data_IF_609655837261
#
_entry.id   IF_609655837261
#
_cell.length_a   1.000
_cell.length_b   1.000
_cell.length_c   1.000
_cell.angle_alpha   90.00
_cell.angle_beta   90.00
_cell.angle_gamma   90.00
#
_symmetry.space_group_name_H-M   'P 1'
#
loop_
_entity.id
_entity.type
_entity.pdbx_description
1 polymer ?
#
# COMPACT_ATOMS: atom_id res chain seq x y z
N UNK A 1 -25.33 17.15 -1.22
CA UNK A 1 -25.68 15.92 -1.27
C UNK A 1 -25.64 15.23 -0.18
N UNK A 2 -24.61 14.69 0.66
CA UNK A 2 -24.62 13.96 1.51
C UNK A 2 -25.60 14.39 3.06
N UNK A 3 -25.79 15.88 2.96
CA UNK A 3 -26.86 15.89 3.79
C UNK A 3 -28.06 15.58 3.71
N UNK A 4 -28.62 15.25 2.43
CA UNK A 4 -29.74 14.58 1.86
C UNK A 4 -29.69 13.11 2.47
N UNK A 5 -28.40 12.51 2.69
CA UNK A 5 -28.51 11.14 2.96
C UNK A 5 -27.88 10.91 3.97
N UNK A 6 -28.33 11.44 5.10
CA UNK A 6 -28.38 11.43 6.76
C UNK A 6 -28.22 10.14 7.17
N UNK A 7 -29.60 9.28 6.70
CA UNK A 7 -29.47 7.84 7.29
C UNK A 7 -29.41 6.89 6.29
N UNK A 8 -28.69 6.88 5.47
CA UNK A 8 -27.76 6.04 4.28
C UNK A 8 -26.34 6.05 4.78
N UNK A 9 -25.79 4.49 4.58
CA UNK A 9 -24.13 4.53 3.91
C UNK A 9 -24.07 5.72 2.57
N UNK A 10 -23.29 6.41 2.83
CA UNK A 10 -22.66 7.20 1.96
C UNK A 10 -21.40 6.37 1.58
N UNK A 11 -20.78 6.22 0.16
CA UNK A 11 -19.70 5.32 0.20
C UNK A 11 -18.92 6.56 -0.95
N UNK A 12 -17.87 7.22 -0.44
CA UNK A 12 -16.59 7.58 -1.19
C UNK A 12 -15.52 7.20 -1.89
N UNK A 13 -15.53 6.66 -3.40
CA UNK A 13 -14.52 6.34 -3.61
C UNK A 13 -13.09 7.25 -4.32
N UNK A 14 -11.96 6.82 -4.32
CA UNK A 14 -11.16 7.66 -4.25
C UNK A 14 -10.85 8.84 -3.76
N UNK A 15 -11.33 8.65 -2.22
CA UNK A 15 -11.74 10.18 -2.07
C UNK A 15 -10.30 10.80 -1.71
N UNK A 16 -9.07 10.99 -2.07
CA UNK A 16 -7.50 11.47 -2.18
C UNK A 16 -7.69 12.49 -3.86
N UNK A 17 -8.58 12.04 -4.62
CA UNK A 17 -9.19 13.15 -5.30
C UNK A 17 -9.57 14.32 -4.94
N UNK A 18 -10.39 14.24 -4.24
CA UNK A 18 -11.15 15.59 -3.33
C UNK A 18 -11.09 15.71 -2.19
N UNK A 19 -9.52 16.11 -1.82
CA UNK A 19 -8.97 16.21 -0.50
C UNK A 19 -10.30 17.54 0.31
N UNK A 20 -10.73 18.61 -0.15
CA UNK A 20 -11.76 19.27 0.70
C UNK A 20 -13.11 18.77 0.97
N UNK A 21 -13.63 17.78 0.52
CA UNK A 21 -14.42 16.86 1.14
C UNK A 21 -14.15 16.44 2.34
N UNK A 22 -12.67 16.53 2.99
CA UNK A 22 -12.83 16.26 4.72
C UNK A 22 -13.13 17.06 5.69
N UNK A 23 -13.12 18.54 5.32
CA UNK A 23 -13.52 19.22 5.67
C UNK A 23 -15.47 19.07 6.21
N UNK A 24 -16.17 18.88 5.33
CA UNK A 24 -17.47 18.82 4.92
C UNK A 24 -18.08 17.54 5.87
N UNK A 25 -16.88 16.36 5.27
CA UNK A 25 -17.41 15.20 6.27
C UNK A 25 -17.20 15.37 7.45
N UNK A 26 -16.20 16.37 8.22
CA UNK A 26 -16.15 16.59 9.54
C UNK A 26 -17.23 17.28 10.41
N UNK A 27 -17.51 18.58 9.39
CA UNK A 27 -19.07 19.11 10.17
C UNK A 27 -20.01 18.04 10.22
N UNK A 28 -20.49 17.38 8.78
CA UNK A 28 -21.83 16.40 8.98
C UNK A 28 -21.58 15.10 9.85
N UNK A 29 -19.90 14.63 10.27
CA UNK A 29 -20.10 13.99 11.15
C UNK A 29 -20.46 14.67 12.42
N UNK A 30 -20.05 15.70 13.10
CA UNK A 30 -20.47 16.16 14.07
C UNK A 30 -21.88 16.28 14.84
N UNK A 31 -22.77 17.02 13.22
CA UNK A 31 -23.34 17.07 13.26
C UNK A 31 -24.68 15.72 13.81
N UNK A 32 -23.82 14.75 13.20
CA UNK A 32 -24.62 13.54 13.48
C UNK A 32 -23.78 12.17 13.39
N UNK A 33 -23.36 11.62 14.59
CA UNK A 33 -22.24 10.63 15.11
C UNK A 33 -23.05 9.75 14.67
N UNK A 34 -23.05 8.94 13.38
CA UNK A 34 -23.53 7.38 13.50
C UNK A 34 -22.58 6.79 12.90
N UNK A 35 -21.98 5.69 13.65
CA UNK A 35 -20.99 4.76 12.71
C UNK A 35 -21.08 4.28 11.38
N UNK A 36 -20.34 4.09 10.96
CA UNK A 36 -20.58 3.46 9.26
C UNK A 36 -21.32 4.35 8.45
N UNK A 37 -21.50 5.33 9.20
CA UNK A 37 -22.60 6.72 7.62
C UNK A 37 -21.69 6.95 6.61
N UNK A 38 -20.30 7.12 6.72
CA UNK A 38 -19.26 7.20 5.76
C UNK A 38 -18.47 6.17 5.42
N UNK A 39 -18.43 5.27 4.19
CA UNK A 39 -17.33 4.56 3.77
C UNK A 39 -16.54 5.17 2.90
N UNK A 40 -14.93 5.36 3.42
CA UNK A 40 -14.20 6.24 1.91
C UNK A 40 -13.32 5.30 1.90
N UNK A 41 -13.18 4.65 0.38
CA UNK A 41 -12.57 4.47 -0.27
C UNK A 41 -11.16 4.58 -0.80
N UNK A 42 -10.14 4.77 -1.36
CA UNK A 42 -8.67 5.14 -1.95
C UNK A 42 -8.29 4.65 -1.50
N UNK A 43 -7.16 4.37 -2.76
CA UNK A 43 -5.85 3.91 -2.84
C UNK A 43 -4.45 4.21 -1.81
N UNK A 44 -4.00 3.11 -1.63
CA UNK A 44 -3.04 3.09 -0.34
C UNK A 44 -2.32 3.84 -0.84
N UNK A 45 -2.24 5.37 -0.30
CA UNK A 45 -1.41 6.69 -0.52
C UNK A 45 -1.10 7.05 1.27
N UNK A 46 0.01 7.29 1.69
CA UNK A 46 0.67 7.85 2.74
C UNK A 46 -0.09 9.20 2.98
N UNK A 47 -0.54 10.24 1.89
CA UNK A 47 -0.73 11.11 1.93
C UNK A 47 -2.30 11.12 2.45
N UNK A 48 -3.28 10.25 1.56
CA UNK A 48 -4.71 10.25 2.03
C UNK A 48 -4.52 9.76 3.61
N UNK A 49 -3.50 8.64 4.47
CA UNK A 49 -3.55 8.41 5.70
C UNK A 49 -3.50 10.09 6.54
N UNK A 50 -2.44 10.58 6.30
CA UNK A 50 -2.05 11.47 6.88
C UNK A 50 -3.31 12.60 6.88
N UNK A 51 -4.13 13.15 5.84
CA UNK A 51 -4.76 14.32 5.65
C UNK A 51 -6.14 13.85 6.17
N UNK A 52 -6.69 12.31 6.30
CA UNK A 52 -8.07 11.81 6.80
C UNK A 52 -7.31 11.90 8.34
N UNK A 53 -6.21 11.06 8.62
CA UNK A 53 -5.83 11.17 10.08
C UNK A 53 -6.10 12.71 10.71
N UNK A 54 -5.40 14.05 10.21
CA UNK A 54 -5.80 15.63 10.64
C UNK A 54 -6.54 15.67 10.88
N UNK A 55 -7.65 15.25 9.25
CA UNK A 55 -9.19 16.19 9.11
C UNK A 55 -10.29 15.36 9.91
N UNK A 56 -10.19 14.30 10.46
CA UNK A 56 -11.14 13.32 11.35
C UNK A 56 -10.40 12.32 12.13
N UNK A 57 -9.52 13.55 12.83
CA UNK A 57 -8.84 12.29 14.10
C UNK A 57 -10.29 11.82 15.02
N UNK A 58 -9.77 10.71 16.11
CA UNK A 58 -11.15 10.49 16.77
C UNK A 58 -12.88 10.13 15.55
N UNK A 59 -12.32 10.23 14.73
CA UNK A 59 -13.75 9.96 13.81
C UNK A 59 -13.69 9.15 12.83
N UNK A 60 -12.72 8.25 12.23
CA UNK A 60 -12.42 7.63 11.17
C UNK A 60 -11.39 6.25 11.68
N UNK A 61 -11.94 5.31 11.16
CA UNK A 61 -11.48 4.00 11.73
C UNK A 61 -10.71 3.31 10.25
N UNK A 62 -9.47 2.86 10.22
CA UNK A 62 -9.03 2.57 9.21
C UNK A 62 -8.51 0.65 8.92
N UNK A 63 -9.42 0.52 7.34
CA UNK A 63 -9.27 -0.77 7.36
C UNK A 63 -8.72 -1.05 6.58
N UNK A 64 -7.55 -1.58 6.28
CA UNK A 64 -6.27 -2.22 5.13
C UNK A 64 -7.07 -3.55 4.41
N UNK A 65 -7.01 -3.49 2.71
CA UNK A 65 -7.41 -4.67 2.39
C UNK A 65 -6.83 -5.22 1.41
N UNK A 66 -5.88 -6.21 2.22
CA UNK A 66 -4.92 -6.68 1.64
C UNK A 66 -5.40 -7.41 0.26
N UNK A 67 -4.10 -8.06 -0.46
CA UNK A 67 -4.38 -9.07 -1.95
C UNK A 67 -5.04 -10.66 -0.92
N UNK A 68 -5.34 -11.43 -1.66
CA UNK A 68 -5.87 -12.66 -0.70
C UNK A 68 -4.72 -13.17 -0.30
N UNK A 69 -4.97 -13.76 1.08
CA UNK A 69 -3.97 -14.93 1.55
C UNK A 69 -4.36 -16.18 1.57
N UNK A 70 -2.98 -16.51 1.66
CA UNK A 70 -3.08 -18.47 1.72
C UNK A 70 -4.50 -19.06 2.16
N UNK A 71 -4.56 -18.61 3.13
CA UNK A 71 -5.77 -18.98 4.32
C UNK A 71 -7.31 -18.58 3.42
N UNK A 72 -7.49 -17.60 2.75
CA UNK A 72 -9.02 -17.59 2.00
C UNK A 72 -8.63 -18.40 0.81
N UNK A 73 -7.55 -19.35 0.15
CA UNK A 73 -7.71 -19.72 -1.21
C UNK A 73 -7.80 -21.40 -0.85
N UNK A 74 -7.23 -21.48 0.35
CA UNK A 74 -6.81 -22.95 0.78
C UNK A 74 -6.06 -24.06 -0.42
N UNK A 75 -5.32 -23.85 -1.04
CA UNK A 75 -4.38 -24.08 -2.21
C UNK A 75 -4.14 -25.38 -1.42
N UNK A 76 -4.29 -26.71 -3.11
CA UNK A 76 -3.28 -27.79 -2.92
C UNK A 76 -2.16 -27.51 -3.05
N UNK A 77 -1.56 -28.48 -3.34
CA UNK A 77 0.01 -28.16 -3.39
C UNK A 77 0.44 -27.29 -4.72
N UNK A 78 -0.01 -27.75 -5.40
CA UNK A 78 0.24 -27.24 -7.11
C UNK A 78 -0.13 -25.97 -6.96
N UNK A 79 -1.32 -25.68 -6.35
CA UNK A 79 -1.69 -24.10 -6.76
C UNK A 79 -0.84 -22.83 -5.58
N UNK A 80 -0.42 -23.57 -4.05
CA UNK A 80 0.49 -23.28 -3.54
C UNK A 80 1.81 -22.59 -4.22
N UNK A 81 2.24 -23.36 -4.91
CA UNK A 81 3.61 -23.40 -5.69
C UNK A 81 2.92 -21.92 -6.68
N UNK A 82 1.61 -22.01 -7.55
CA UNK A 82 0.86 -20.66 -8.32
C UNK A 82 0.98 -19.82 -7.38
N UNK A 83 0.40 -19.74 -6.14
CA UNK A 83 0.33 -18.40 -5.35
C UNK A 83 1.81 -18.06 -5.43
N UNK A 84 2.69 -19.06 -4.90
CA UNK A 84 4.10 -18.06 -4.65
C UNK A 84 4.57 -17.57 -5.68
N UNK A 85 4.48 -17.81 -7.19
CA UNK A 85 4.64 -17.00 -8.22
C UNK A 85 3.98 -16.20 -8.59
N UNK A 86 2.60 -16.02 -8.50
CA UNK A 86 1.41 -14.90 -9.00
C UNK A 86 1.38 -13.78 -7.45
N UNK A 87 1.69 -14.39 -6.13
CA UNK A 87 1.19 -13.30 -5.52
C UNK A 87 -0.51 -13.68 -5.43
N UNK A 88 -0.97 -12.64 -4.02
CA UNK A 88 -2.28 -12.75 -3.97
C UNK A 88 -3.40 -11.52 -4.41
N UNK A 89 -2.30 -10.88 -5.39
CA UNK A 89 -3.67 -9.68 -6.00
C UNK A 89 -4.38 -10.58 -6.86
N UNK A 90 -5.56 -10.06 -7.01
CA UNK A 90 -6.60 -10.96 -7.55
C UNK A 90 -6.26 -10.92 -9.23
N UNK A 91 -6.12 -9.89 -9.53
CA UNK A 91 -5.69 -9.62 -11.40
C UNK A 91 -4.63 -10.85 -11.79
N UNK A 92 -3.27 -10.55 -10.63
CA UNK A 92 -2.57 -11.81 -10.75
C UNK A 92 -2.77 -13.18 -10.69
N UNK A 93 -3.71 -13.38 -9.55
CA UNK A 93 -3.80 -14.40 -9.11
C UNK A 93 -4.82 -15.73 -9.70
N UNK A 94 -5.49 -14.86 -10.47
CA UNK A 94 -6.86 -15.10 -11.34
C UNK A 94 -6.64 -15.28 -12.66
N UNK A 95 -5.37 -14.80 -13.43
CA UNK A 95 -4.44 -14.88 -14.73
C UNK A 95 -4.41 -16.11 -15.07
N UNK A 96 -5.36 -16.41 -16.58
CA UNK A 96 -5.10 -17.68 -17.36
C UNK A 96 -3.91 -18.74 -16.82
N UNK A 97 -2.46 -17.70 -17.13
CA UNK A 97 -1.37 -18.45 -17.28
C UNK A 97 -0.31 -17.40 -16.70
N UNK A 98 0.59 -18.44 -16.55
CA UNK A 98 1.95 -17.99 -15.53
C UNK A 98 2.24 -16.29 -16.24
N UNK A 99 2.75 -16.54 -17.60
CA UNK A 99 2.54 -15.44 -18.28
C UNK A 99 1.99 -14.42 -18.44
N UNK A 100 0.72 -14.58 -18.50
CA UNK A 100 -0.31 -13.37 -18.03
C UNK A 100 0.05 -13.04 -16.61
N UNK A 101 0.12 -13.10 -15.63
CA UNK A 101 0.37 -13.56 -14.66
C UNK A 101 1.58 -12.35 -14.43
N UNK A 102 2.82 -12.55 -15.13
CA UNK A 102 3.79 -12.13 -14.96
C UNK A 102 4.12 -10.55 -15.72
N UNK A 103 3.41 -10.50 -17.01
CA UNK A 103 3.04 -8.98 -17.65
C UNK A 103 2.28 -8.05 -16.69
N UNK A 104 1.75 -8.49 -15.78
CA UNK A 104 -0.03 -8.20 -15.42
C UNK A 104 1.46 -7.33 -13.79
N UNK A 105 2.06 -8.24 -13.18
CA UNK A 105 2.84 -8.12 -12.22
C UNK A 105 4.14 -6.90 -12.77
N UNK A 106 4.39 -7.21 -13.66
CA UNK A 106 5.58 -5.94 -14.28
C UNK A 106 4.73 -4.70 -14.45
N UNK A 107 3.90 -4.77 -15.23
CA UNK A 107 2.89 -3.64 -15.62
C UNK A 107 2.26 -3.05 -14.47
N UNK A 108 2.08 -3.48 -13.59
CA UNK A 108 1.73 -2.99 -11.97
C UNK A 108 3.03 -2.91 -11.20
N UNK A 109 4.17 -3.17 -11.46
CA UNK A 109 5.37 -2.44 -10.79
C UNK A 109 5.54 -1.39 -11.47
N UNK A 110 5.95 -1.62 -12.85
CA UNK A 110 6.68 0.07 -13.06
C UNK A 110 5.41 0.80 -13.27
N UNK A 111 4.13 0.97 -13.55
CA UNK A 111 3.05 2.03 -13.22
C UNK A 111 3.25 2.43 -12.26
N UNK A 112 3.43 1.72 -10.38
CA UNK A 112 3.70 2.22 -8.92
C UNK A 112 4.46 2.70 -8.80
N UNK A 113 6.01 2.27 -9.62
CA UNK A 113 7.11 3.16 -9.39
C UNK A 113 7.41 4.14 -10.11
N UNK A 114 6.60 4.20 -11.71
CA UNK A 114 6.84 5.68 -12.38
C UNK A 114 5.68 6.54 -12.35
N UNK A 115 4.53 6.29 -11.65
CA UNK A 115 3.14 7.20 -11.89
C UNK A 115 2.94 7.00 -10.45
N UNK A 116 1.89 6.38 -9.71
CA UNK A 116 1.60 6.39 -8.62
C UNK A 116 2.52 7.33 -7.41
N UNK A 117 3.93 6.65 -6.99
CA UNK A 117 4.85 7.35 -6.36
C UNK A 117 4.96 8.51 -6.62
N UNK A 118 5.27 9.00 -7.83
CA UNK A 118 5.32 10.58 -8.00
C UNK A 118 4.07 11.63 -7.56
N UNK A 119 3.43 10.92 -8.12
CA UNK A 119 1.75 11.55 -7.53
C UNK A 119 1.17 11.85 -6.64
N UNK A 120 2.16 11.08 -4.86
CA UNK A 120 2.27 11.18 -3.33
C UNK A 120 3.47 12.32 -3.57
N UNK A 121 4.22 12.97 -5.04
CA UNK A 121 4.71 13.86 -4.33
C UNK A 121 6.48 13.76 -4.19
N UNK A 122 6.57 12.36 -3.67
CA UNK A 122 8.23 11.75 -4.21
C UNK A 122 8.55 11.56 -5.29
N UNK A 123 9.54 12.51 -5.61
CA UNK A 123 10.44 12.87 -6.26
C UNK A 123 11.83 12.00 -6.40
N UNK A 124 11.51 10.55 -6.58
CA UNK A 124 12.81 9.97 -7.32
C UNK A 124 12.66 9.67 -8.43
N UNK A 125 13.68 9.21 -9.11
CA UNK A 125 13.34 8.62 -10.63
C UNK A 125 13.13 7.21 -10.84
N UNK A 126 11.94 6.74 -11.14
CA UNK A 126 11.25 5.58 -11.47
C UNK A 126 12.51 4.39 -11.41
N UNK A 127 12.82 5.07 -12.84
CA UNK A 127 14.57 3.63 -13.02
C UNK A 127 15.28 3.14 -11.90
N UNK A 128 15.18 4.78 -10.75
CA UNK A 128 16.41 4.29 -9.36
C UNK A 128 15.07 3.32 -8.24
N UNK A 129 13.98 3.48 -7.89
CA UNK A 129 13.33 2.98 -7.61
C UNK A 129 13.33 0.97 -7.92
N UNK A 130 13.07 1.03 -9.32
CA UNK A 130 12.89 0.03 -10.06
C UNK A 130 14.46 -0.87 -10.02
N UNK A 131 15.56 -0.26 -10.09
CA UNK A 131 16.88 -0.96 -10.04
C UNK A 131 16.88 -1.26 -8.16
N UNK A 132 16.26 -0.70 -7.33
CA UNK A 132 16.24 -0.72 -5.97
C UNK A 132 15.42 -2.04 -5.43
N UNK A 133 14.25 -1.84 -6.25
CA UNK A 133 12.95 -2.83 -6.17
C UNK A 133 13.77 -4.52 -6.46
N UNK A 134 14.46 -4.07 -7.50
CA UNK A 134 15.20 -5.55 -7.79
C UNK A 134 16.34 -6.25 -7.19
N UNK A 135 16.64 -5.33 -6.36
CA UNK A 135 18.05 -5.72 -5.37
C UNK A 135 16.94 -6.13 -4.04
N UNK A 136 16.26 -5.56 -3.38
CA UNK A 136 15.91 -5.84 -2.49
C UNK A 136 15.09 -7.44 -2.66
N UNK A 137 13.96 -7.88 -3.62
CA UNK A 137 13.05 -8.62 -4.06
C UNK A 137 14.54 -9.93 -4.00
N UNK A 138 15.83 -9.81 -4.32
CA UNK A 138 16.85 -11.08 -3.65
C UNK A 138 17.28 -11.13 -2.87
N UNK A 139 17.13 -10.22 -1.73
CA UNK A 139 17.22 -10.38 -0.18
C UNK A 139 15.68 -10.31 0.77
N UNK A 140 15.18 -10.93 -0.28
CA UNK A 140 13.32 -11.69 0.88
C UNK A 140 13.60 -12.56 1.68
N UNK A 141 13.17 -12.32 2.90
CA UNK A 141 13.57 -12.98 4.06
C UNK A 141 14.55 -13.36 4.67
N UNK A 142 15.67 -12.18 4.52
CA UNK A 142 16.82 -11.93 5.05
C UNK A 142 16.68 -10.73 5.57
N UNK A 143 18.02 -10.91 6.65
CA UNK A 143 18.37 -9.54 7.91
C UNK A 143 18.41 -8.52 6.83
N UNK A 144 17.94 -6.98 7.33
CA UNK A 144 18.23 -5.88 6.84
C UNK A 144 19.49 -4.99 7.35
N UNK A 145 20.69 -5.28 5.98
CA UNK A 145 21.66 -4.51 6.53
C UNK A 145 21.42 -3.01 5.20
N UNK A 146 21.32 -1.72 6.24
CA UNK A 146 21.21 -0.55 4.99
C UNK A 146 22.85 -0.38 4.71
N UNK A 147 23.79 -0.15 5.38
CA UNK A 147 24.88 0.19 4.65
C UNK A 147 25.91 -0.88 3.42
N UNK A 148 25.43 -2.37 4.17
CA UNK A 148 25.41 -3.31 2.64
C UNK A 148 25.07 -2.65 1.29
N UNK A 149 23.46 -2.71 1.46
CA UNK A 149 22.59 -2.09 0.32
C UNK A 149 23.70 -0.91 -0.27
N UNK A 150 23.54 0.47 0.86
CA UNK A 150 23.99 1.36 0.21
C UNK A 150 25.26 1.20 -0.57
N UNK A 151 26.41 0.59 -0.16
CA UNK A 151 27.90 0.47 -0.86
C UNK A 151 27.15 -0.20 -2.23
N UNK A 152 26.15 -1.34 -2.65
CA UNK A 152 26.16 -2.04 -3.45
C UNK A 152 24.97 -1.23 -4.36
N UNK A 153 24.21 -0.38 -3.85
CA UNK A 153 23.64 0.48 -5.33
C UNK A 153 24.17 1.67 -5.21
N UNK A 154 25.14 2.50 -4.50
CA UNK A 154 26.31 3.32 -4.72
C UNK A 154 25.28 4.91 -4.53
N UNK A 155 24.59 4.57 -3.05
CA UNK A 155 24.16 5.67 -2.48
C UNK A 155 24.55 6.06 -1.02
N UNK A 156 23.53 6.97 -0.07
CA UNK A 156 23.92 6.63 1.44
C UNK A 156 22.92 5.63 2.03
N UNK A 157 23.60 5.23 3.44
CA UNK A 157 22.62 4.33 4.05
C UNK A 157 21.42 5.27 4.28
N UNK A 158 20.89 6.57 4.75
CA UNK A 158 20.21 7.21 4.92
C UNK A 158 19.30 6.84 3.50
N UNK A 159 19.82 7.38 2.10
CA UNK A 159 18.79 7.42 0.70
C UNK A 159 18.48 6.16 0.54
N UNK A 160 19.13 4.90 0.83
CA UNK A 160 18.62 3.34 0.74
C UNK A 160 17.25 2.79 1.86
N UNK A 161 17.48 3.68 3.08
CA UNK A 161 16.40 3.60 4.20
C UNK A 161 15.52 4.36 3.83
N UNK A 162 15.58 5.69 3.18
CA UNK A 162 14.45 6.53 2.46
C UNK A 162 13.39 5.55 1.42
N UNK A 163 14.85 4.79 0.35
CA UNK A 163 13.78 4.46 -0.34
C UNK A 163 12.69 2.68 -0.03
N UNK A 164 13.40 2.41 0.80
CA UNK A 164 12.77 1.40 1.59
C UNK A 164 11.40 1.89 2.07
N UNK A 165 11.39 2.80 3.40
CA UNK A 165 10.51 3.34 3.59
C UNK A 165 9.30 3.86 2.98
N UNK A 166 9.78 3.78 1.70
CA UNK A 166 8.36 4.83 0.53
C UNK A 166 8.03 3.32 0.12
N UNK A 167 8.47 2.25 -0.31
CA UNK A 167 8.04 1.26 -0.63
C UNK A 167 6.99 0.14 0.71
N UNK A 168 7.47 0.57 2.14
CA UNK A 168 6.69 0.24 2.96
C UNK A 168 5.58 0.88 2.93
N UNK A 169 5.39 2.38 3.23
CA UNK A 169 4.39 3.02 3.73
C UNK A 169 3.58 3.03 2.00
N UNK A 170 4.16 2.89 0.74
CA UNK A 170 3.17 2.48 -0.15
C UNK A 170 2.12 0.95 -0.64
N UNK A 171 2.87 0.09 0.81
CA UNK A 171 2.25 -1.26 0.84
C UNK A 171 2.94 -1.98 -0.40
N UNK A 172 3.85 -2.08 -0.45
CA UNK A 172 4.52 -2.78 -1.53
C UNK A 172 5.40 -3.59 -1.26
N UNK A 173 6.14 -3.33 0.49
CA UNK A 173 6.67 -4.23 0.90
C UNK A 173 6.57 -4.45 2.36
N UNK A 174 6.99 -5.58 3.11
CA UNK A 174 6.62 -5.23 4.92
C UNK A 174 7.82 -5.64 5.41
N UNK A 175 8.18 -4.99 6.66
CA UNK A 175 9.44 -4.98 7.36
C UNK A 175 9.06 -5.71 8.20
N UNK A 176 9.64 -7.03 8.55
CA UNK A 176 9.14 -8.10 9.56
C UNK A 176 10.15 -7.09 10.79
N UNK A 177 10.16 -7.26 12.14
CA UNK A 177 10.40 -6.68 13.69
C UNK A 177 11.29 -8.02 13.94
N UNK A 178 12.43 -8.52 14.53
CA UNK A 178 12.52 -9.13 15.13
C UNK A 178 11.79 -9.81 15.91
N UNK A 179 11.83 -11.15 15.88
CA UNK A 179 10.86 -11.93 17.28
C UNK A 179 11.24 -12.06 18.45
N UNK A 180 12.86 -11.31 18.12
CA UNK A 180 13.62 -11.26 19.83
C UNK A 180 13.72 -9.72 20.13
N UNK A 181 12.74 -9.16 21.52
CA UNK A 181 13.36 -7.92 21.89
C UNK A 181 14.60 -8.36 22.62
N UNK A 182 15.43 -7.49 22.33
CA UNK A 182 16.38 -6.88 23.13
C UNK A 182 15.78 -6.44 24.28
N UNK A 183 15.75 -6.68 25.36
CA UNK A 183 15.00 -6.70 26.92
C UNK A 183 16.31 -6.09 27.34
N UNK A 184 16.57 -5.04 27.45
CA UNK A 184 18.10 -4.86 27.88
C UNK A 184 18.05 -4.48 29.18
#
# INVERSE_FOLDING_TARGET
FCSRHSDKLVVLDEIQRAPELFAVLHALIDEKRTAGRFLLLGSASPQLLRQASESLAGRIGFLELAPFDVSEIVPGPEQLQNFWLRGGYPPSWLAPSNAVSLRWRESFITTHLERDIPSFGIRIPGMTLHRFWRMIAHLHGQPWNASRLAASFGVSAPTVQHYLDILEATYMLRRLPPLHANLG
#
